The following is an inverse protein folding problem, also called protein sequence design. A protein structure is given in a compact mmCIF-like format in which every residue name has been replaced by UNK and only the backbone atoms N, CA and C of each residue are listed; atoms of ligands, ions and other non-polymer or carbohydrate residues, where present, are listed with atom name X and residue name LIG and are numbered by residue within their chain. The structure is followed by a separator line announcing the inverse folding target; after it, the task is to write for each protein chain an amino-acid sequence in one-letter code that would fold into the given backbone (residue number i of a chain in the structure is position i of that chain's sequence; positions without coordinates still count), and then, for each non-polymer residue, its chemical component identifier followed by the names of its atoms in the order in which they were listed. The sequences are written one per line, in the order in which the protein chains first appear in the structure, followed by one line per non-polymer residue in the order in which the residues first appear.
data_IF_393126693900
#
_entry.id   IF_393126693900
#
_cell.length_a   1.000
_cell.length_b   1.000
_cell.length_c   1.000
_cell.angle_alpha   90.00
_cell.angle_beta   90.00
_cell.angle_gamma   90.00
#
_symmetry.space_group_name_H-M   'P 1'
#
loop_
_entity.id
_entity.type
_entity.pdbx_description
1 polymer ?
#
# COMPACT_ATOMS: atom_id res chain seq x y z
N UNK A 1 -7.63 20.87 2.56
CA UNK A 1 -8.95 20.34 2.26
C UNK A 1 -9.29 19.98 0.62
N UNK A 2 -8.68 20.63 -0.11
CA UNK A 2 -8.53 20.29 -1.62
C UNK A 2 -7.71 19.04 -2.05
N UNK A 3 -6.90 18.61 -1.16
CA UNK A 3 -6.30 17.25 -1.69
C UNK A 3 -6.76 15.86 -1.05
N UNK A 4 -7.37 15.92 -0.13
CA UNK A 4 -8.27 14.56 0.44
C UNK A 4 -9.17 13.53 -0.20
N UNK A 5 -10.03 14.69 -0.96
CA UNK A 5 -10.86 13.89 -2.05
C UNK A 5 -10.50 13.19 -2.95
N UNK A 6 -8.92 13.57 -3.38
CA UNK A 6 -8.35 12.75 -4.53
C UNK A 6 -7.60 11.80 -4.51
N UNK A 7 -7.41 11.71 -2.89
CA UNK A 7 -6.58 10.95 -2.16
C UNK A 7 -7.38 9.43 -1.85
N UNK A 8 -8.87 9.67 -1.72
CA UNK A 8 -10.10 8.70 -1.55
C UNK A 8 -10.38 8.16 -2.00
N UNK A 9 -10.13 8.11 -3.58
CA UNK A 9 -10.53 7.83 -5.21
C UNK A 9 -9.94 6.86 -5.11
N UNK A 10 -8.60 6.48 -5.17
CA UNK A 10 -8.16 4.75 -5.39
C UNK A 10 -8.51 4.10 -4.27
N UNK A 11 -9.30 4.43 -3.28
CA UNK A 11 -9.63 3.44 -2.46
C UNK A 11 -10.70 2.27 -2.64
N UNK A 12 -11.82 3.08 -3.73
CA UNK A 12 -12.99 1.93 -4.31
C UNK A 12 -11.78 0.51 -4.84
N UNK A 13 -11.02 1.05 -5.69
CA UNK A 13 -10.25 0.50 -6.79
C UNK A 13 -9.38 -0.73 -5.71
N UNK A 14 -8.73 -0.37 -4.80
CA UNK A 14 -7.94 -1.19 -3.72
C UNK A 14 -9.26 -2.43 -3.34
N UNK A 15 -10.40 -2.04 -2.73
CA UNK A 15 -11.33 -2.61 -1.96
C UNK A 15 -12.14 -3.55 -3.22
N UNK A 16 -11.97 -3.08 -4.24
CA UNK A 16 -12.39 -4.12 -5.97
C UNK A 16 -11.16 -5.19 -6.40
N UNK A 17 -10.01 -4.63 -5.66
CA UNK A 17 -9.04 -5.64 -6.23
C UNK A 17 -9.17 -6.83 -5.42
N UNK A 18 -8.87 -6.43 -4.05
CA UNK A 18 -9.19 -7.36 -2.83
C UNK A 18 -10.80 -8.47 -2.92
N UNK A 19 -11.44 -8.12 -3.18
CA UNK A 19 -12.74 -8.62 -3.26
C UNK A 19 -12.21 -9.49 -4.69
N UNK A 20 -12.00 -9.03 -5.54
CA UNK A 20 -11.41 -10.21 -6.42
C UNK A 20 -10.30 -11.47 -6.23
N UNK A 21 -9.72 -11.06 -5.07
CA UNK A 21 -8.92 -11.61 -4.54
C UNK A 21 -9.31 -12.38 -3.40
N UNK A 22 -10.54 -12.38 -2.61
CA UNK A 22 -11.38 -13.39 -1.93
C UNK A 22 -11.95 -14.28 -2.84
N UNK A 23 -12.63 -13.99 -4.00
CA UNK A 23 -12.96 -14.79 -4.56
C UNK A 23 -12.09 -15.56 -5.87
N UNK A 24 -10.76 -15.76 -5.65
CA UNK A 24 -10.01 -16.40 -6.28
C UNK A 24 -9.76 -16.03 -7.99
N UNK A 25 -10.68 -14.78 -8.19
CA UNK A 25 -10.32 -14.45 -9.93
C UNK A 25 -9.07 -14.06 -10.34
N UNK A 26 -8.26 -15.05 -10.44
CA UNK A 26 -6.66 -15.03 -10.50
C UNK A 26 -6.67 -14.04 -11.84
N UNK A 27 -7.20 -13.67 -12.82
CA UNK A 27 -6.79 -13.00 -14.00
C UNK A 27 -7.75 -11.51 -13.80
N UNK A 28 -8.84 -11.34 -13.51
CA UNK A 28 -9.25 -10.39 -13.18
C UNK A 28 -8.71 -9.61 -11.67
N UNK A 29 -8.15 -10.44 -10.70
CA UNK A 29 -7.10 -10.06 -9.78
C UNK A 29 -5.50 -9.31 -10.22
N UNK A 30 -5.05 -10.21 -11.09
CA UNK A 30 -3.74 -9.52 -11.08
C UNK A 30 -3.94 -8.17 -12.29
N UNK A 31 -4.91 -8.52 -12.89
CA UNK A 31 -5.39 -7.00 -13.91
C UNK A 31 -5.12 -5.93 -13.23
N UNK A 32 -6.19 -5.60 -11.88
CA UNK A 32 -6.51 -5.05 -11.00
C UNK A 32 -5.20 -4.52 -9.79
N UNK A 33 -3.94 -5.73 -9.86
CA UNK A 33 -2.85 -5.48 -9.09
C UNK A 33 -2.22 -4.39 -9.83
N UNK A 34 -1.82 -4.51 -11.02
CA UNK A 34 -1.07 -3.96 -11.42
C UNK A 34 -1.25 -2.44 -11.78
N UNK A 35 -2.53 -1.59 -11.66
CA UNK A 35 -2.89 -0.21 -11.82
C UNK A 35 -3.06 0.40 -10.34
N UNK A 36 -3.22 -0.54 -9.53
CA UNK A 36 -3.20 -0.45 -8.05
C UNK A 36 -1.91 -0.07 -7.18
N UNK A 37 -0.87 -1.13 -7.51
CA UNK A 37 0.56 -0.51 -7.25
C UNK A 37 1.15 0.52 -7.99
N UNK A 38 0.96 1.14 -9.44
CA UNK A 38 1.10 2.03 -9.90
C UNK A 38 0.51 3.27 -9.65
N UNK A 39 -0.82 3.48 -8.95
CA UNK A 39 -1.27 4.50 -8.35
C UNK A 39 -0.51 5.08 -6.86
N UNK A 40 -0.46 3.58 -5.91
CA UNK A 40 0.67 3.55 -5.11
C UNK A 40 1.73 4.44 -4.86
N UNK A 41 2.64 4.17 -5.77
CA UNK A 41 3.58 4.95 -6.42
C UNK A 41 3.59 6.01 -6.69
N UNK A 42 2.76 6.47 -7.87
CA UNK A 42 2.14 7.63 -8.02
C UNK A 42 2.12 8.75 -7.07
N UNK A 43 0.90 8.50 -5.87
CA UNK A 43 0.73 9.16 -5.13
C UNK A 43 2.01 9.87 -4.17
N UNK A 44 2.71 8.44 -3.61
CA UNK A 44 4.18 8.54 -2.91
C UNK A 44 5.03 9.49 -3.31
N UNK A 45 5.43 9.36 -4.86
CA UNK A 45 5.92 10.64 -5.94
C UNK A 45 5.69 11.77 -5.74
N UNK A 46 4.46 11.85 -6.19
CA UNK A 46 3.67 13.52 -5.95
C UNK A 46 3.47 14.18 -4.33
N UNK A 47 3.79 13.37 -3.51
CA UNK A 47 3.54 13.69 -1.95
C UNK A 47 5.04 13.77 -1.30
N UNK A 48 6.08 13.68 -2.19
CA UNK A 48 8.02 13.55 -1.66
C UNK A 48 7.79 15.21 -1.20
N UNK A 49 7.29 16.00 -1.82
CA UNK A 49 7.61 17.45 -1.09
C UNK A 49 7.32 17.54 -0.25
N UNK A 50 5.79 17.20 0.80
CA UNK A 50 5.66 17.18 2.26
C UNK A 50 6.29 15.64 2.90
N UNK A 51 7.27 15.94 3.67
CA UNK A 51 7.52 15.03 4.53
C UNK A 51 6.63 14.02 5.16
N UNK A 52 5.96 14.68 6.05
CA UNK A 52 4.47 14.32 6.65
C UNK A 52 3.59 13.33 6.12
N UNK A 53 3.37 13.77 4.72
CA UNK A 53 2.69 12.70 3.81
C UNK A 53 2.98 12.31 3.14
N UNK A 54 4.33 12.20 2.74
CA UNK A 54 5.16 11.28 2.31
C UNK A 54 5.57 9.87 3.00
N UNK A 55 5.52 9.94 4.06
CA UNK A 55 5.87 8.75 5.08
C UNK A 55 4.77 8.05 5.42
N UNK A 56 3.42 8.66 5.41
CA UNK A 56 2.26 7.98 5.46
C UNK A 56 1.64 7.43 4.22
N UNK A 57 2.00 8.06 3.07
CA UNK A 57 1.74 7.15 1.77
C UNK A 57 2.77 6.44 0.80
N UNK A 58 3.66 6.49 1.81
CA UNK A 58 5.38 5.21 1.87
C UNK A 58 5.04 4.11 2.60
N UNK A 59 4.01 4.60 3.74
CA UNK A 59 3.75 2.95 4.32
C UNK A 59 2.66 2.82 3.60
N UNK A 60 1.54 3.34 2.37
CA UNK A 60 0.53 2.49 1.78
C UNK A 60 1.13 1.83 0.91
N UNK A 61 2.31 2.18 0.44
CA UNK A 61 2.76 1.56 -0.97
C UNK A 61 3.21 0.55 -0.31
N UNK A 62 3.78 0.57 0.64
CA UNK A 62 4.57 -0.66 1.73
C UNK A 62 3.77 -1.59 1.45
N UNK A 63 2.35 -1.43 1.96
CA UNK A 63 1.13 -2.55 2.39
C UNK A 63 0.44 -2.66 0.66
N UNK A 64 0.42 -1.98 0.35
CA UNK A 64 -0.27 -2.37 -1.54
C UNK A 64 0.95 -3.50 -1.83
N UNK A 65 2.00 -2.95 -2.05
CA UNK A 65 2.99 -3.92 -2.34
C UNK A 65 2.82 -5.86 -1.69
N UNK A 66 2.89 -5.48 -0.31
CA UNK A 66 2.84 -6.56 0.62
C UNK A 66 1.42 -7.22 0.30
N UNK A 67 0.28 -6.55 -0.14
CA UNK A 67 -0.83 -7.25 -0.72
C UNK A 67 -0.80 -8.02 -2.11
N UNK A 68 0.12 -7.36 -2.54
CA UNK A 68 0.03 -7.62 -4.05
C UNK A 68 1.02 -9.28 -4.19
N UNK A 69 1.96 -8.95 -3.70
CA UNK A 69 2.75 -10.38 -3.19
C UNK A 69 2.43 -10.99 -2.47
N UNK A 70 1.41 -10.92 -1.71
CA UNK A 70 1.02 -12.25 -1.00
C UNK A 70 -0.13 -13.11 -2.02
N UNK A 71 -1.14 -11.94 -2.73
CA UNK A 71 -2.11 -12.56 -3.96
C UNK A 71 -1.48 -13.14 -5.12
N UNK A 72 -0.14 -12.59 -5.63
CA UNK A 72 0.79 -13.55 -6.46
C UNK A 72 1.20 -14.64 -5.83
N UNK A 73 1.86 -15.21 -4.57
CA UNK A 73 1.39 -16.32 -3.96
C UNK A 73 0.64 -17.09 -4.38
N UNK A 74 -0.54 -17.02 -3.57
CA UNK A 74 -1.94 -17.64 -3.38
C UNK A 74 -2.16 -18.32 -4.82
N UNK A 75 -1.93 -17.19 -5.77
CA UNK A 75 -2.53 -17.44 -7.13
C UNK A 75 -1.89 -18.38 -8.10
N UNK A 76 -0.58 -18.76 -7.79
CA UNK A 76 0.51 -19.28 -8.41
C UNK A 76 1.03 -20.32 -7.79
N UNK A 77 1.01 -20.15 -6.66
CA UNK A 77 1.25 -21.84 -5.60
C UNK A 77 2.97 -21.37 -5.15
N UNK A 78 3.10 -20.18 -5.19
CA UNK A 78 4.22 -19.44 -4.71
C UNK A 78 4.41 -18.95 -3.47
N UNK A 79 3.61 -19.49 -2.60
CA UNK A 79 3.22 -18.63 -1.06
C UNK A 79 4.44 -19.21 -0.12
N UNK A 80 5.47 -19.73 -0.37
CA UNK A 80 6.41 -20.58 0.34
C UNK A 80 7.53 -19.28 0.58
N UNK A 81 7.62 -18.90 -1.26
CA UNK A 81 8.42 -17.11 -0.91
C UNK A 81 7.91 -16.03 -0.90
N UNK A 82 6.41 -15.87 -1.52
CA UNK A 82 5.95 -14.65 -1.27
C UNK A 82 5.41 -14.40 -0.12
N UNK A 83 4.73 -15.04 1.18
CA UNK A 83 4.49 -14.86 2.20
C UNK A 83 5.70 -14.44 3.17
N UNK A 84 7.17 -14.81 3.54
CA UNK A 84 8.12 -14.16 3.60
C UNK A 84 8.29 -12.65 3.55
N UNK A 85 8.22 -12.63 2.39
CA UNK A 85 8.33 -10.64 1.65
C UNK A 85 7.48 -9.87 2.17
N UNK A 86 6.08 -10.61 1.85
CA UNK A 86 4.84 -10.29 2.41
C UNK A 86 5.02 -9.36 3.43
N UNK A 87 4.96 -10.37 4.51
CA UNK A 87 5.48 -10.52 6.05
C UNK A 87 6.58 -8.92 6.09
N UNK A 88 7.73 -8.80 5.70
CA UNK A 88 8.14 -8.32 5.53
C UNK A 88 8.35 -6.67 5.18
N UNK A 89 7.25 -6.66 4.31
CA UNK A 89 6.68 -5.23 3.76
C UNK A 89 5.75 -4.56 4.14
N UNK A 90 4.89 -5.36 4.79
CA UNK A 90 3.95 -5.25 5.97
C UNK A 90 4.67 -4.84 7.23
N UNK A 91 5.62 -5.41 7.80
CA UNK A 91 6.54 -4.89 8.67
C UNK A 91 7.20 -3.59 8.53
N UNK A 92 7.63 -2.92 7.40
CA UNK A 92 8.15 -2.11 7.14
C UNK A 92 7.22 -0.86 6.65
N UNK A 93 6.13 -1.21 6.36
CA UNK A 93 4.84 -0.29 6.27
C UNK A 93 4.73 0.05 7.88
N UNK A 94 3.97 -0.97 8.82
CA UNK A 94 4.44 -0.86 9.93
C UNK A 94 5.42 0.51 10.75
N UNK A 95 6.44 0.10 10.56
CA UNK A 95 7.17 0.76 10.74
C UNK A 95 7.33 2.33 10.48
N UNK A 96 7.45 2.58 9.18
CA UNK A 96 7.56 3.76 8.70
C UNK A 96 6.09 4.61 9.08
N UNK A 97 4.96 4.43 9.21
CA UNK A 97 3.96 4.53 9.73
C UNK A 97 4.17 4.85 11.35
N UNK A 98 4.55 3.94 11.91
CA UNK A 98 5.33 4.61 13.88
C UNK A 98 6.10 5.71 13.57
N UNK A 99 6.96 5.64 12.66
CA UNK A 99 8.36 6.99 12.20
C UNK A 99 7.26 8.27 12.15
N UNK A 100 6.80 8.20 11.48
CA UNK A 100 5.22 9.36 10.98
C UNK A 100 4.78 10.15 12.84
N UNK A 101 4.00 8.77 12.98
CA UNK A 101 3.32 9.15 14.22
C UNK A 101 4.65 9.85 15.23
N UNK A 102 5.82 9.40 15.68
CA UNK A 102 6.60 9.42 16.27
C UNK A 102 7.31 11.24 16.16
N UNK A 103 7.84 11.04 14.67
CA UNK A 103 8.11 12.65 13.90
C UNK A 103 6.86 13.61 14.10
N UNK A 104 5.69 13.44 14.24
CA UNK A 104 4.76 14.62 14.36
C UNK A 104 4.61 14.77 15.77
N UNK A 105 4.29 14.04 16.74
CA UNK A 105 4.52 14.19 18.38
C UNK A 105 5.58 15.25 18.74
N UNK A 106 6.93 14.58 18.25
CA UNK A 106 7.92 15.59 18.22
C UNK A 106 7.96 17.17 17.94
N UNK A 107 7.47 17.20 16.82
CA UNK A 107 6.96 18.67 15.98
C UNK A 107 5.65 19.04 16.64
N UNK A 108 5.26 19.22 17.58
CA UNK A 108 3.91 19.49 18.65
C UNK A 108 4.24 20.07 19.90
N UNK A 109 5.78 19.25 20.60
CA UNK A 109 6.37 19.65 22.11
C UNK A 109 7.26 20.67 21.44
N UNK A 110 7.88 21.29 20.80
CA UNK A 110 8.73 22.33 20.30
C UNK A 110 7.60 23.10 19.96
#
# INVERSE_FOLDING_TARGET
MKLQKYENIHIPMWLVKDLCWLMKWKAVGMFMAFPTVIVAFIIAYFTRKDKSCFLTNLSVCAWILANSTWMFGEFFGYEKYTLPLSFGLFSSGILIYLLFIVLQYRKKTL
#
